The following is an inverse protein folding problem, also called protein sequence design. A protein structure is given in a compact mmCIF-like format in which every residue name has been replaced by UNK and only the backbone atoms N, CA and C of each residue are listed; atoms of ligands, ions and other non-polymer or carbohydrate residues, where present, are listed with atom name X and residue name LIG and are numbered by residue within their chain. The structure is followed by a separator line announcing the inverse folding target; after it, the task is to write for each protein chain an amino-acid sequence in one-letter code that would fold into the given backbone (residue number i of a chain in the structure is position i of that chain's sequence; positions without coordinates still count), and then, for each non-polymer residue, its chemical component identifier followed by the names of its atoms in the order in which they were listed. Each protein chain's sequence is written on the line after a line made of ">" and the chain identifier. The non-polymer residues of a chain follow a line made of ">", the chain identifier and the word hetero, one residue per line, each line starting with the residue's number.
data_IF_636947599210
#
_entry.id   IF_636947599210
#
_cell.length_a   1.000
_cell.length_b   1.000
_cell.length_c   1.000
_cell.angle_alpha   90.00
_cell.angle_beta   90.00
_cell.angle_gamma   90.00
#
_symmetry.space_group_name_H-M   'P 1'
#
loop_
_entity.id
_entity.type
_entity.pdbx_description
1 polymer ?
#
# COMPACT_ATOMS: atom_id res chain seq x y z
N UNK A 1 -65.97 -5.12 -21.76
CA UNK A 1 -64.74 -5.23 -20.99
C UNK A 1 -64.87 -3.99 -20.64
N UNK A 2 -64.72 -3.55 -19.31
CA UNK A 2 -64.50 -2.36 -18.81
C UNK A 2 -63.41 -1.90 -19.19
N UNK A 3 -63.11 -0.94 -18.99
CA UNK A 3 -61.81 0.39 -19.05
C UNK A 3 -61.37 -0.65 -17.65
N UNK A 4 -61.93 -0.25 -16.33
CA UNK A 4 -61.09 -1.25 -15.20
C UNK A 4 -60.58 -2.19 -15.54
N UNK A 5 -60.83 -3.42 -16.25
CA UNK A 5 -60.18 -4.49 -16.48
C UNK A 5 -58.87 -4.39 -17.61
N UNK A 6 -58.83 -3.31 -18.40
CA UNK A 6 -57.63 -3.08 -18.81
C UNK A 6 -56.67 -1.84 -18.19
N UNK A 7 -56.88 -1.10 -17.22
CA UNK A 7 -56.17 -0.30 -15.97
C UNK A 7 -55.27 -1.57 -15.53
N UNK A 8 -56.28 -2.58 -14.48
CA UNK A 8 -55.74 -3.51 -13.30
C UNK A 8 -54.96 -4.49 -14.50
N UNK A 9 -55.02 -5.02 -15.50
CA UNK A 9 -54.05 -5.76 -16.39
C UNK A 9 -52.70 -5.08 -16.60
N UNK A 10 -53.07 -3.49 -16.92
CA UNK A 10 -51.74 -2.66 -16.96
C UNK A 10 -50.71 -2.65 -15.83
N UNK A 11 -51.85 -2.47 -15.00
CA UNK A 11 -50.71 -2.57 -13.39
C UNK A 11 -49.82 -3.76 -13.32
N UNK A 12 -51.09 -5.33 -13.24
CA UNK A 12 -50.14 -6.42 -12.83
C UNK A 12 -48.95 -6.65 -13.45
N UNK A 13 -49.04 -6.34 -14.99
CA UNK A 13 -47.91 -6.39 -15.85
C UNK A 13 -46.66 -5.29 -15.58
N UNK A 14 -46.76 -4.29 -15.02
CA UNK A 14 -46.01 -3.29 -15.13
C UNK A 14 -45.31 -3.81 -13.23
N UNK A 15 -46.11 -4.28 -12.47
CA UNK A 15 -45.34 -4.69 -11.35
C UNK A 15 -44.90 -5.88 -11.28
N UNK A 16 -45.08 -6.80 -11.97
CA UNK A 16 -44.37 -8.08 -12.60
C UNK A 16 -42.92 -7.95 -12.93
N UNK A 17 -43.17 -6.58 -14.27
CA UNK A 17 -42.03 -6.63 -14.66
C UNK A 17 -40.92 -5.78 -13.34
N UNK A 18 -41.14 -5.33 -12.53
CA UNK A 18 -40.60 -4.39 -11.19
C UNK A 18 -39.89 -5.35 -10.14
N UNK A 19 -41.02 -6.59 -10.02
CA UNK A 19 -40.80 -7.23 -9.00
C UNK A 19 -39.33 -8.60 -9.77
N UNK A 20 -39.41 -8.68 -11.44
CA UNK A 20 -38.48 -9.74 -12.13
C UNK A 20 -37.23 -8.63 -12.22
N UNK A 21 -37.20 -7.56 -12.31
CA UNK A 21 -36.00 -6.54 -12.31
C UNK A 21 -35.40 -6.60 -11.32
N UNK A 22 -35.89 -6.30 -9.87
CA UNK A 22 -35.69 -6.44 -8.61
C UNK A 22 -34.91 -7.52 -7.90
N UNK A 23 -35.68 -8.87 -8.54
CA UNK A 23 -35.19 -9.94 -8.41
C UNK A 23 -33.60 -10.29 -8.54
N UNK A 24 -33.72 -9.35 -10.39
CA UNK A 24 -32.16 -10.00 -10.82
C UNK A 24 -31.59 -9.17 -10.83
N UNK A 25 -31.33 -7.76 -10.26
CA UNK A 25 -30.57 -6.93 -8.99
C UNK A 25 -29.86 -7.96 -8.02
N UNK A 26 -30.86 -8.15 -7.43
CA UNK A 26 -30.08 -8.86 -5.98
C UNK A 26 -29.77 -9.88 -6.43
N UNK A 27 -30.08 -11.07 -7.31
CA UNK A 27 -29.13 -11.95 -7.94
C UNK A 27 -28.04 -11.35 -8.38
N UNK A 28 -27.89 -10.46 -8.96
CA UNK A 28 -26.34 -10.04 -9.96
C UNK A 28 -25.71 -9.62 -8.63
N UNK A 29 -26.39 -8.82 -7.59
CA UNK A 29 -25.33 -8.78 -6.12
C UNK A 29 -24.85 -9.82 -5.33
N UNK A 30 -25.39 -10.61 -5.54
CA UNK A 30 -25.38 -11.72 -4.84
C UNK A 30 -24.08 -12.49 -5.61
N UNK A 31 -24.16 -12.76 -6.77
CA UNK A 31 -23.55 -14.15 -7.59
C UNK A 31 -22.10 -13.30 -8.07
N UNK A 32 -21.94 -12.04 -8.23
CA UNK A 32 -20.96 -11.23 -8.74
C UNK A 32 -19.59 -11.54 -7.37
N UNK A 33 -20.01 -11.40 -6.24
CA UNK A 33 -19.27 -11.36 -5.33
C UNK A 33 -18.84 -12.78 -4.87
N UNK A 34 -20.06 -13.87 -4.76
CA UNK A 34 -19.23 -15.23 -5.12
C UNK A 34 -18.36 -15.57 -5.85
N UNK A 35 -18.75 -15.02 -7.19
CA UNK A 35 -17.99 -15.37 -8.27
C UNK A 35 -16.58 -15.21 -8.17
N UNK A 36 -16.16 -13.52 -8.10
CA UNK A 36 -14.85 -13.67 -7.34
C UNK A 36 -14.11 -14.03 -6.30
N UNK A 37 -14.60 -14.63 -5.28
CA UNK A 37 -14.46 -14.99 -4.11
C UNK A 37 -13.51 -16.59 -4.79
N UNK A 38 -14.68 -17.18 -5.68
CA UNK A 38 -14.05 -18.61 -6.13
C UNK A 38 -12.93 -18.26 -7.15
N UNK A 39 -12.47 -16.97 -7.58
CA UNK A 39 -11.61 -16.41 -8.56
C UNK A 39 -10.35 -16.44 -7.38
N UNK A 40 -10.56 -16.35 -5.92
CA UNK A 40 -9.87 -15.98 -5.03
C UNK A 40 -9.27 -14.35 -4.99
N UNK A 41 -10.40 -13.90 -5.00
CA UNK A 41 -10.78 -12.69 -4.59
C UNK A 41 -11.02 -12.34 -3.13
N UNK A 42 -10.57 -11.42 -2.65
CA UNK A 42 -11.34 -10.94 -0.92
C UNK A 42 -11.95 -10.27 -0.90
N UNK A 43 -13.72 -10.39 -0.65
CA UNK A 43 -14.19 -9.34 -0.83
C UNK A 43 -14.32 -8.92 0.34
N UNK A 44 -14.71 -7.27 0.95
CA UNK A 44 -15.00 -6.56 2.45
C UNK A 44 -13.85 -7.34 3.07
N UNK A 45 -12.96 -7.81 2.97
CA UNK A 45 -11.82 -7.89 4.12
C UNK A 45 -11.17 -6.92 4.76
N UNK A 46 -11.23 -7.34 6.02
CA UNK A 46 -10.13 -6.34 7.10
C UNK A 46 -8.43 -6.17 6.10
N UNK A 47 -8.61 -5.36 5.95
CA UNK A 47 -6.97 -4.73 5.14
C UNK A 47 -5.59 -5.19 5.95
N UNK A 48 -5.75 -5.55 7.44
CA UNK A 48 -4.81 -5.83 8.56
C UNK A 48 -4.83 -7.39 8.63
N UNK A 49 -5.94 -7.43 8.63
CA UNK A 49 -5.74 -9.45 8.56
C UNK A 49 -5.22 -9.76 7.27
N UNK A 50 -5.58 -9.24 6.09
CA UNK A 50 -5.07 -9.82 5.49
C UNK A 50 -3.53 -9.86 4.74
N UNK A 51 -2.92 -8.53 5.36
CA UNK A 51 -1.75 -8.09 5.38
C UNK A 51 -0.93 -9.09 6.48
N UNK A 52 -1.40 -9.14 7.46
CA UNK A 52 -0.72 -10.33 8.13
C UNK A 52 -0.58 -11.87 8.07
N UNK A 53 -1.84 -12.51 7.47
CA UNK A 53 -2.17 -13.72 6.44
C UNK A 53 -0.39 -13.38 5.06
N UNK A 54 -0.55 -12.31 4.47
CA UNK A 54 0.36 -12.50 3.39
C UNK A 54 1.97 -12.23 4.08
N UNK A 55 2.01 -11.70 5.41
CA UNK A 55 3.09 -11.48 5.76
C UNK A 55 3.66 -13.12 6.49
N UNK A 56 2.51 -13.66 6.87
CA UNK A 56 2.91 -15.28 7.26
C UNK A 56 3.53 -16.25 6.10
N UNK A 57 2.88 -15.87 4.62
CA UNK A 57 2.71 -16.52 3.34
C UNK A 57 4.15 -16.03 2.90
N UNK A 58 4.72 -14.64 3.31
CA UNK A 58 5.89 -14.24 2.69
C UNK A 58 5.14 -13.06 1.69
N UNK A 59 3.86 -13.13 0.91
CA UNK A 59 3.37 -12.84 -0.45
C UNK A 59 2.64 -11.49 -0.78
N UNK A 60 3.30 -10.78 -0.78
CA UNK A 60 2.35 -9.03 -0.88
C UNK A 60 1.42 -9.02 -1.71
N UNK A 61 1.48 -9.78 -3.04
CA UNK A 61 0.45 -9.76 -4.05
C UNK A 61 -0.77 -10.10 -3.08
N UNK A 62 -1.03 -10.20 -2.43
CA UNK A 62 -2.51 -11.51 -1.72
C UNK A 62 -3.07 -9.99 -1.42
N UNK A 63 -2.45 -8.58 -1.05
CA UNK A 63 -3.24 -7.87 -1.16
C UNK A 63 -3.93 -6.68 -2.08
N UNK A 64 -3.25 -7.49 -3.35
CA UNK A 64 -3.67 -7.18 -4.97
C UNK A 64 -5.51 -7.59 -5.08
N UNK A 65 -5.77 -8.66 -4.22
CA UNK A 65 -7.24 -9.40 -4.25
C UNK A 65 -8.00 -8.76 -3.66
N UNK A 66 -7.64 -7.57 -3.29
CA UNK A 66 -9.16 -7.17 -2.49
C UNK A 66 -9.76 -6.52 -2.90
N UNK A 67 -10.89 -6.63 -3.03
CA UNK A 67 -12.46 -5.71 -3.37
C UNK A 67 -12.81 -5.40 -2.36
N UNK A 68 -13.55 -4.12 -2.19
CA UNK A 68 -14.69 -3.49 -1.63
C UNK A 68 -15.99 -3.05 -2.03
N UNK A 69 -16.78 -3.54 -1.80
CA UNK A 69 -18.11 -2.91 -2.32
C UNK A 69 -18.84 -1.79 -1.09
N UNK A 70 -18.13 -1.41 0.36
CA UNK A 70 -18.81 -0.95 0.72
C UNK A 70 -19.30 0.51 0.77
N UNK A 71 -20.06 1.19 0.47
CA UNK A 71 -20.23 2.61 -0.19
C UNK A 71 -19.63 3.71 1.43
N UNK A 72 -20.28 3.33 2.86
CA UNK A 72 -18.98 4.45 3.23
C UNK A 72 -18.05 3.15 3.97
N UNK A 73 -17.06 2.89 3.23
CA UNK A 73 -15.90 2.24 3.16
C UNK A 73 -14.67 2.43 2.43
N UNK A 74 -13.62 2.68 2.73
CA UNK A 74 -12.53 2.85 1.94
C UNK A 74 -12.32 1.93 0.92
N UNK A 75 -11.99 2.60 -0.10
CA UNK A 75 -11.98 2.48 -1.93
C UNK A 75 -11.08 1.22 -2.01
N UNK A 76 -11.21 0.14 -3.11
CA UNK A 76 -10.43 -0.66 -3.03
C UNK A 76 -8.82 -0.53 -3.23
N UNK A 77 -8.77 0.68 -4.06
CA UNK A 77 -7.44 1.21 -3.88
C UNK A 77 -6.43 1.67 -2.46
N UNK A 78 -7.50 1.99 -1.78
CA UNK A 78 -6.97 2.60 -0.27
C UNK A 78 -6.69 1.34 0.45
N UNK A 79 -7.62 0.20 0.44
CA UNK A 79 -7.62 -1.08 1.03
C UNK A 79 -6.49 -1.87 0.70
N UNK A 80 -6.09 -1.41 -0.74
CA UNK A 80 -4.86 -2.58 -1.28
C UNK A 80 -3.33 -1.90 -0.81
N UNK A 81 -3.65 -0.38 -0.92
CA UNK A 81 -2.40 0.08 -0.59
C UNK A 81 -1.85 0.01 1.18
N UNK A 82 -3.25 0.13 1.93
CA UNK A 82 -3.18 -0.21 3.53
C UNK A 82 -2.55 -1.59 3.60
N UNK A 83 -2.79 -2.77 2.89
CA UNK A 83 -2.50 -4.26 3.73
C UNK A 83 -1.34 -3.70 2.86
N UNK A 84 -0.95 -3.43 1.90
CA UNK A 84 0.56 -3.47 1.58
C UNK A 84 1.44 -2.92 2.66
N UNK A 85 0.95 -1.68 2.95
CA UNK A 85 1.99 -0.94 3.50
C UNK A 85 1.59 -2.03 5.12
N UNK A 86 1.03 -2.24 5.64
CA UNK A 86 1.18 -3.12 6.67
C UNK A 86 1.77 -4.32 6.34
N UNK A 87 1.95 -4.97 5.50
CA UNK A 87 2.56 -6.12 5.30
C UNK A 87 4.39 -5.77 4.76
N UNK A 88 4.35 -4.71 4.76
CA UNK A 88 6.15 -4.21 4.63
C UNK A 88 6.30 -3.74 5.81
N UNK A 89 5.55 -3.22 6.44
CA UNK A 89 6.20 -2.83 7.67
C UNK A 89 6.35 -4.34 8.90
N UNK A 90 5.25 -5.22 8.84
CA UNK A 90 5.34 -6.61 9.68
C UNK A 90 6.37 -7.44 8.97
N UNK A 91 6.64 -7.90 8.12
CA UNK A 91 8.05 -8.41 6.95
C UNK A 91 8.78 -8.11 7.11
N UNK A 92 9.47 -6.30 7.36
CA UNK A 92 10.33 -5.63 7.32
C UNK A 92 10.67 -6.14 5.49
N UNK A 93 9.85 -5.64 5.24
CA UNK A 93 10.54 -6.07 3.11
C UNK A 93 9.58 -4.52 2.73
N UNK A 94 10.81 -3.84 2.65
CA UNK A 94 10.67 -2.11 1.81
C UNK A 94 10.36 -2.80 0.21
N UNK A 95 10.58 -3.61 -0.44
CA UNK A 95 10.62 -3.94 -2.03
C UNK A 95 9.11 -3.73 -2.17
N UNK A 96 8.28 -4.50 -1.16
CA UNK A 96 7.03 -4.66 -1.32
C UNK A 96 6.23 -3.29 -1.52
N UNK A 97 6.72 -2.21 -0.93
CA UNK A 97 6.22 -0.91 -1.13
C UNK A 97 5.80 -0.70 -3.15
N UNK A 98 7.12 -0.81 -3.77
CA UNK A 98 6.80 -0.78 -4.83
C UNK A 98 5.99 -1.14 -5.62
N UNK A 99 4.81 -1.68 -4.90
CA UNK A 99 3.38 -2.10 -5.63
C UNK A 99 2.34 -1.23 -5.10
N UNK A 100 2.89 -0.17 -4.22
CA UNK A 100 1.70 0.85 -3.98
C UNK A 100 2.77 2.53 -4.00
N UNK A 101 3.59 2.51 -5.54
CA UNK A 101 4.38 3.36 -6.29
C UNK A 101 3.36 3.63 -7.88
N UNK A 102 3.83 5.11 -8.17
CA UNK A 102 4.13 6.13 -7.23
C UNK A 102 3.02 6.45 -6.35
N UNK A 103 3.43 6.86 -4.81
CA UNK A 103 2.96 7.13 -4.29
C UNK A 103 3.87 7.96 -3.25
N UNK A 104 3.16 9.35 -2.53
CA UNK A 104 3.88 9.61 -1.36
C UNK A 104 3.23 8.31 -0.17
N UNK A 105 2.53 7.89 -0.15
CA UNK A 105 2.48 6.30 0.78
C UNK A 105 3.28 5.42 0.72
N UNK A 106 3.75 5.45 -1.08
CA UNK A 106 4.78 4.39 -0.91
C UNK A 106 6.28 4.79 -0.48
N UNK A 107 6.53 5.50 -0.22
CA UNK A 107 7.49 6.82 0.09
C UNK A 107 7.34 6.77 1.66
N UNK A 108 6.13 6.71 2.07
CA UNK A 108 5.71 6.67 3.73
C UNK A 108 6.16 4.67 4.08
N UNK A 109 5.55 4.05 3.33
CA UNK A 109 6.10 2.80 3.47
C UNK A 109 7.34 2.17 3.56
N UNK A 110 8.20 2.73 2.89
CA UNK A 110 9.64 2.28 2.63
C UNK A 110 10.38 2.69 3.91
N UNK A 111 9.92 3.84 4.77
CA UNK A 111 10.40 4.47 5.80
C UNK A 111 10.15 3.86 7.02
N UNK A 112 8.68 3.25 7.04
CA UNK A 112 8.08 2.58 7.85
C UNK A 112 8.05 0.87 7.95
N UNK A 113 8.80 0.38 6.88
CA UNK A 113 9.48 -0.92 6.94
C UNK A 113 10.84 -0.80 7.62
N UNK A 114 11.74 -0.11 8.04
CA UNK A 114 12.96 0.23 8.59
C UNK A 114 12.62 0.61 9.70
N UNK A 115 11.48 1.40 10.10
CA UNK A 115 11.06 2.31 11.82
C UNK A 115 11.56 1.29 12.64
N UNK A 116 11.08 -0.21 12.70
CA UNK A 116 11.31 -1.10 14.22
C UNK A 116 12.49 -1.28 13.98
N UNK A 117 14.00 -1.30 12.94
CA UNK A 117 14.87 -1.18 13.45
C UNK A 117 15.55 -0.31 14.21
N UNK A 118 15.12 0.57 14.27
CA UNK A 118 15.53 2.06 14.88
C UNK A 118 15.00 2.03 16.41
N UNK A 119 13.54 1.45 16.84
CA UNK A 119 12.64 2.04 18.00
C UNK A 119 13.84 0.61 18.57
N UNK A 120 14.22 -0.39 18.66
CA UNK A 120 15.24 -1.08 19.15
C UNK A 120 16.86 -0.38 19.60
N UNK A 121 16.95 0.59 18.76
CA UNK A 121 18.06 1.65 18.98
C UNK A 121 17.89 3.11 19.36
N UNK A 122 17.59 3.37 20.81
CA UNK A 122 17.11 4.36 20.95
C UNK A 122 17.88 5.58 20.23
N UNK A 123 19.06 5.50 20.71
CA UNK A 123 20.09 6.11 20.60
C UNK A 123 19.90 7.00 18.92
N UNK A 124 19.51 6.30 17.87
CA UNK A 124 19.75 6.38 16.30
C UNK A 124 18.72 7.62 15.70
N UNK A 125 18.02 7.96 16.98
CA UNK A 125 16.89 9.60 16.55
C UNK A 125 17.30 10.78 16.09
N UNK A 126 19.04 11.11 16.44
CA UNK A 126 19.78 11.93 15.92
C UNK A 126 21.30 11.71 15.22
N UNK A 127 20.80 11.31 13.43
CA UNK A 127 22.13 11.26 13.28
C UNK A 127 22.20 13.05 12.76
N UNK A 128 23.69 13.57 13.27
CA UNK A 128 23.67 14.64 12.88
C UNK A 128 24.16 14.81 11.00
N UNK A 129 23.67 16.03 10.47
CA UNK A 129 23.63 15.68 8.84
C UNK A 129 25.04 15.66 7.79
N UNK A 130 26.16 16.15 8.87
CA UNK A 130 27.61 16.28 8.36
C UNK A 130 28.50 15.47 9.02
N UNK A 131 27.95 14.65 9.79
CA UNK A 131 29.01 13.83 10.10
C UNK A 131 29.27 12.58 9.53
N UNK A 132 30.48 12.03 9.24
CA UNK A 132 30.89 11.39 8.52
C UNK A 132 30.94 10.19 9.34
N UNK A 133 30.10 8.75 8.48
CA UNK A 133 29.31 7.85 8.95
C UNK A 133 30.09 6.56 9.59
N UNK A 134 31.22 7.28 9.71
CA UNK A 134 32.60 5.98 9.87
C UNK A 134 32.85 6.42 11.64
N UNK A 135 32.53 7.55 11.94
CA UNK A 135 32.13 7.50 13.05
C UNK A 135 31.56 6.73 13.92
N UNK A 136 30.40 6.13 13.29
CA UNK A 136 29.73 5.29 14.53
C UNK A 136 29.83 3.38 13.96
N UNK A 137 31.31 3.25 14.26
CA UNK A 137 31.55 2.05 13.84
C UNK A 137 31.40 1.10 15.29
N UNK A 138 30.87 1.42 16.66
CA UNK A 138 30.40 0.52 17.67
C UNK A 138 29.32 0.83 17.30
N UNK A 139 28.18 1.00 16.45
CA UNK A 139 26.43 0.62 16.33
C UNK A 139 26.33 0.76 14.74
N UNK A 140 26.53 -0.67 14.13
CA UNK A 140 26.51 -1.20 12.62
C UNK A 140 25.52 -0.33 12.12
N UNK A 141 23.84 -0.73 12.72
CA UNK A 141 22.17 -0.58 12.73
C UNK A 141 22.49 1.40 12.23
N UNK A 142 23.16 2.00 13.21
CA UNK A 142 23.05 3.53 13.30
C UNK A 142 23.88 3.88 12.29
N UNK A 143 25.43 3.35 11.54
CA UNK A 143 26.31 3.20 10.94
C UNK A 143 25.32 3.16 9.61
N UNK A 144 25.00 1.99 9.29
CA UNK A 144 24.01 1.88 7.76
C UNK A 144 22.88 3.06 7.85
N UNK A 145 22.25 3.63 8.56
CA UNK A 145 21.29 4.51 8.71
C UNK A 145 21.65 5.64 8.32
N UNK A 146 23.01 5.93 8.81
CA UNK A 146 24.07 7.25 8.24
C UNK A 146 24.01 7.30 6.63
N UNK A 147 24.44 5.80 5.99
CA UNK A 147 24.77 5.63 4.72
C UNK A 147 23.15 6.28 4.34
N UNK A 148 22.14 5.13 4.60
CA UNK A 148 20.85 5.49 3.91
C UNK A 148 20.52 7.24 3.79
N UNK A 149 20.65 7.82 5.03
CA UNK A 149 20.64 9.73 5.40
C UNK A 149 21.35 10.45 3.96
N UNK A 150 23.23 9.73 3.93
CA UNK A 150 23.45 10.37 2.74
C UNK A 150 23.27 10.36 1.62
N UNK A 151 22.89 8.52 0.91
CA UNK A 151 22.49 8.32 -0.06
C UNK A 151 20.77 8.73 -0.35
N UNK A 152 20.26 9.57 0.90
CA UNK A 152 19.19 9.87 0.66
C UNK A 152 19.15 11.47 -0.06
N UNK A 153 20.42 12.25 0.47
CA UNK A 153 20.20 13.62 0.36
C UNK A 153 20.85 13.57 -0.85
N UNK A 154 22.49 12.98 -1.09
CA UNK A 154 23.21 13.29 -2.56
C UNK A 154 22.38 12.51 -3.67
N UNK A 155 20.98 11.87 -3.53
CA UNK A 155 20.96 10.59 -4.33
C UNK A 155 21.32 9.70 -5.11
N UNK A 156 22.53 9.20 -4.80
CA UNK A 156 23.34 8.14 -5.15
C UNK A 156 23.17 6.75 -4.64
N UNK A 157 23.10 6.01 -5.66
CA UNK A 157 22.53 4.64 -5.19
C UNK A 157 24.00 3.78 -4.81
N UNK A 158 25.20 4.42 -5.52
CA UNK A 158 26.36 3.81 -4.78
C UNK A 158 26.56 3.95 -3.21
N UNK A 159 26.08 4.99 -2.69
CA UNK A 159 26.11 5.05 -1.16
C UNK A 159 25.50 3.80 -0.31
N UNK A 160 24.36 3.60 -1.28
CA UNK A 160 23.52 2.51 -0.52
C UNK A 160 24.48 1.13 -0.77
N UNK A 161 25.22 0.43 -1.28
CA UNK A 161 26.18 -0.45 -1.43
C UNK A 161 26.99 -0.28 -0.06
N UNK A 162 26.90 0.71 0.72
CA UNK A 162 27.97 0.75 1.83
C UNK A 162 27.32 -0.03 2.59
N UNK A 163 25.55 0.26 2.73
CA UNK A 163 24.94 -0.20 4.14
C UNK A 163 24.89 -2.19 3.87
N UNK A 164 25.59 -2.28 4.90
CA UNK A 164 25.09 -3.78 5.39
C UNK A 164 24.05 -4.45 5.79
N UNK A 165 23.23 -4.02 6.74
CA UNK A 165 21.98 -4.35 7.08
C UNK A 165 20.98 -4.71 5.33
N UNK A 166 20.72 -5.98 5.22
CA UNK A 166 19.92 -5.82 4.35
C UNK A 166 18.27 -5.28 3.77
N UNK A 167 18.11 -5.10 5.06
CA UNK A 167 16.53 -4.27 4.76
C UNK A 167 16.60 -2.78 4.85
N UNK A 168 17.78 -2.22 5.32
CA UNK A 168 17.75 -1.24 5.12
C UNK A 168 18.49 -0.64 3.71
N UNK A 169 19.63 -1.95 3.43
CA UNK A 169 19.99 -1.76 2.16
C UNK A 169 19.13 -1.58 0.87
N UNK A 170 17.88 -2.47 1.10
CA UNK A 170 16.54 -2.46 0.38
C UNK A 170 16.03 -1.24 0.14
N UNK A 171 15.79 -0.90 1.26
CA UNK A 171 14.96 0.70 1.73
C UNK A 171 16.12 1.82 0.78
N UNK A 172 16.91 1.77 0.73
CA UNK A 172 17.70 2.73 0.33
C UNK A 172 17.85 2.67 -1.26
N UNK A 173 17.36 1.36 -2.12
CA UNK A 173 17.75 1.46 -3.22
C UNK A 173 16.06 1.27 -3.30
N UNK A 174 15.33 0.95 -2.99
CA UNK A 174 13.84 1.31 -3.62
C UNK A 174 13.36 2.82 -3.52
N UNK A 175 14.26 3.32 -2.26
CA UNK A 175 13.64 5.04 -2.20
C UNK A 175 14.77 5.97 -3.28
N UNK A 176 16.28 5.17 -3.80
CA UNK A 176 16.74 6.37 -4.44
C UNK A 176 16.06 5.93 -6.14
N UNK A 177 15.83 4.49 -6.28
CA UNK A 177 15.53 4.06 -7.21
C UNK A 177 14.27 4.81 -7.68
N UNK A 178 12.83 4.75 -6.43
CA UNK A 178 11.92 5.65 -6.78
C UNK A 178 12.25 6.99 -7.71
N UNK A 179 12.92 7.55 -6.75
CA UNK A 179 13.62 8.83 -7.46
C UNK A 179 14.08 8.92 -8.53
N UNK A 180 14.91 8.58 -9.17
CA UNK A 180 15.14 8.41 -10.60
C UNK A 180 13.87 7.93 -11.67
N UNK A 181 12.92 6.48 -10.56
CA UNK A 181 11.68 6.31 -11.80
C UNK A 181 11.17 7.39 -11.89
N UNK A 182 10.50 7.72 -11.04
CA UNK A 182 9.11 8.56 -10.82
C UNK A 182 9.92 10.10 -10.95
N UNK A 183 9.72 10.86 -11.41
CA UNK A 183 10.12 12.47 -11.87
C UNK A 183 8.70 13.23 -11.09
N UNK A 184 7.58 13.02 -10.94
CA UNK A 184 6.67 13.46 -10.34
C UNK A 184 6.81 13.15 -8.56
N UNK A 185 7.32 12.44 -8.20
CA UNK A 185 7.82 12.14 -6.50
C UNK A 185 9.14 12.94 -6.47
N UNK A 186 9.88 13.51 -7.59
CA UNK A 186 11.40 14.20 -6.80
C UNK A 186 10.75 15.78 -5.79
N UNK A 187 9.48 16.31 -6.05
CA UNK A 187 8.58 17.33 -5.26
C UNK A 187 8.01 16.83 -4.18
N UNK A 188 8.02 15.77 -3.15
CA UNK A 188 7.49 14.98 -2.38
C UNK A 188 8.52 15.88 -1.16
N UNK A 189 7.37 15.92 0.26
CA UNK A 189 8.00 16.30 1.07
C UNK A 189 9.61 14.84 1.61
N UNK A 190 9.32 13.42 1.34
CA UNK A 190 9.84 12.72 1.44
C UNK A 190 11.62 12.66 1.04
N UNK A 191 11.66 13.77 -0.07
CA UNK A 191 12.74 14.11 -0.80
C UNK A 191 13.65 15.17 0.27
N UNK A 192 12.52 15.84 0.49
CA UNK A 192 13.14 17.24 1.03
C UNK A 192 12.46 18.16 0.47
N UNK A 193 12.07 19.58 1.04
CA UNK A 193 12.50 20.84 0.19
C UNK A 193 12.84 20.76 -0.92
N UNK A 194 13.01 21.00 -1.94
CA UNK A 194 13.63 21.65 -3.18
C UNK A 194 14.14 22.88 -3.09
N UNK A 195 15.25 23.56 -2.69
CA UNK A 195 15.39 24.56 -2.20
C UNK A 195 15.57 24.92 -3.77
N UNK A 196 14.81 25.53 -4.70
CA UNK A 196 14.54 26.09 -5.88
C UNK A 196 15.93 27.21 -5.32
N UNK A 197 17.19 27.14 -6.70
CA UNK A 197 18.04 28.27 -6.75
C UNK A 197 17.76 29.27 -6.54
#
# INVERSE_FOLDING_TARGET
>A
MSILQRIVGSIYSFLRILLFGAACIVAIIILIPAGMMLMGYKVNVDSKELAEESAKKGDPTLCANIINYGLLGPSTGESRSHCVYTYAKIAKDPTACSLIMPSDYGLSCINQSIESLFEDNQDAQYIDIDVNCSTYSSNPIRKDYCFFSQAHRSKDLNTCKQIKNPTIQSACNEKIGAWYKYPELRRSSYFGKYREP
#
